data_IF_008668241197
#
_entry.id   IF_008668241197
#
_cell.length_a   1.000
_cell.length_b   1.000
_cell.length_c   1.000
_cell.angle_alpha   90.00
_cell.angle_beta   90.00
_cell.angle_gamma   90.00
#
_symmetry.space_group_name_H-M   'P 1'
#
loop_
_entity.id
_entity.type
_entity.pdbx_description
1 polymer ?
#
# COMPACT_ATOMS: atom_id res chain seq x y z
N UNK A 1 -9.11 -16.45 0.66
CA UNK A 1 -10.27 -15.95 2.07
C UNK A 1 -10.58 -14.53 1.37
N UNK A 2 -11.44 -14.22 1.25
CA UNK A 2 -12.52 -13.04 0.74
C UNK A 2 -11.77 -11.74 1.39
N UNK A 3 -11.02 -10.89 1.33
CA UNK A 3 -10.40 -9.98 2.22
C UNK A 3 -12.01 -8.49 2.41
N UNK A 4 -12.44 -8.81 1.08
CA UNK A 4 -13.39 -7.53 0.80
C UNK A 4 -14.68 -7.38 2.04
N UNK A 5 -14.41 -8.60 2.85
CA UNK A 5 -15.31 -8.55 4.04
C UNK A 5 -14.33 -8.08 4.80
N UNK A 6 -13.25 -7.88 5.45
CA UNK A 6 -12.83 -7.56 6.21
C UNK A 6 -12.42 -6.13 6.56
N UNK A 7 -12.64 -5.72 7.66
CA UNK A 7 -12.19 -4.60 7.75
C UNK A 7 -10.56 -4.57 8.44
N UNK A 8 -9.91 -3.28 8.52
CA UNK A 8 -8.32 -2.81 8.46
C UNK A 8 -7.99 -3.95 9.64
N UNK A 9 -8.56 -3.68 10.93
CA UNK A 9 -8.27 -4.28 12.13
C UNK A 9 -8.09 -5.93 12.27
N UNK A 10 -9.00 -6.05 11.67
CA UNK A 10 -9.36 -7.67 10.83
C UNK A 10 -8.32 -8.38 10.13
N UNK A 11 -8.00 -7.56 9.35
CA UNK A 11 -7.50 -7.84 8.41
C UNK A 11 -5.67 -8.00 9.00
N UNK A 12 -5.33 -7.34 9.66
CA UNK A 12 -4.11 -6.83 9.92
C UNK A 12 -4.00 -8.30 11.04
N UNK A 13 -4.96 -8.19 11.76
CA UNK A 13 -4.66 -9.56 12.83
C UNK A 13 -4.69 -10.64 11.90
N UNK A 14 -5.58 -11.05 10.98
CA UNK A 14 -5.18 -12.50 10.57
C UNK A 14 -3.88 -12.03 9.89
N UNK A 15 -3.20 -11.44 9.29
CA UNK A 15 -1.88 -11.06 8.62
C UNK A 15 -1.12 -11.26 9.68
N UNK A 16 -0.90 -10.96 11.23
CA UNK A 16 -0.07 -10.68 12.30
C UNK A 16 -0.05 -12.63 12.60
N UNK A 17 -1.18 -12.96 12.78
CA UNK A 17 -1.62 -14.68 13.56
C UNK A 17 -0.94 -15.28 12.29
N UNK A 18 -0.18 -14.78 11.05
CA UNK A 18 0.14 -15.69 10.05
C UNK A 18 -1.10 -16.60 9.36
N UNK A 19 -2.57 -16.29 9.07
CA UNK A 19 -3.60 -17.44 8.58
C UNK A 19 -3.42 -16.97 7.12
N UNK A 20 -2.95 -15.56 6.82
CA UNK A 20 -2.71 -15.20 5.67
C UNK A 20 -1.51 -14.31 5.49
N UNK A 21 -0.41 -14.61 4.24
CA UNK A 21 0.41 -13.66 4.13
C UNK A 21 -0.08 -12.21 3.64
N UNK A 22 1.06 -11.02 3.77
CA UNK A 22 0.56 -9.67 3.27
C UNK A 22 1.18 -10.05 1.86
N UNK A 23 1.80 -10.58 1.33
CA UNK A 23 2.18 -11.01 -0.04
C UNK A 23 0.89 -11.21 -0.58
N UNK A 24 0.16 -12.12 0.18
CA UNK A 24 -1.41 -12.67 -0.56
C UNK A 24 -2.51 -11.68 -0.52
N UNK A 25 -2.49 -10.99 0.46
CA UNK A 25 -3.80 -10.23 0.84
C UNK A 25 -2.97 -8.72 -0.54
N UNK A 26 -1.79 -8.56 -1.01
CA UNK A 26 -1.21 -7.04 -1.59
C UNK A 26 -1.87 -8.02 -2.92
N UNK A 27 -1.39 -8.89 -3.48
CA UNK A 27 -1.86 -9.95 -4.63
C UNK A 27 -3.25 -10.05 -5.06
N UNK A 28 -3.87 -10.31 -3.96
CA UNK A 28 -5.72 -10.09 -4.26
C UNK A 28 -6.26 -8.56 -4.24
N UNK A 29 -5.61 -7.82 -3.69
CA UNK A 29 -6.03 -5.89 -3.67
C UNK A 29 -5.38 -5.43 -4.89
N UNK A 30 -4.58 -5.77 -5.12
CA UNK A 30 -3.78 -5.20 -6.55
C UNK A 30 -4.71 -6.06 -7.84
N UNK A 31 -5.00 -7.26 -7.92
CA UNK A 31 -5.85 -7.74 -9.15
C UNK A 31 -7.23 -7.38 -9.16
N UNK A 32 -8.01 -7.03 -7.79
CA UNK A 32 -9.29 -6.45 -8.16
C UNK A 32 -8.65 -4.88 -8.45
N UNK A 33 -8.05 -4.30 -7.97
CA UNK A 33 -7.43 -2.97 -8.74
C UNK A 33 -7.57 -3.00 -10.05
N UNK A 34 -6.76 -3.67 -10.80
CA UNK A 34 -6.37 -3.78 -12.15
C UNK A 34 -8.02 -4.54 -13.00
N UNK A 35 -8.32 -4.83 -12.03
CA UNK A 35 -9.95 -5.42 -12.80
C UNK A 35 -10.85 -4.15 -12.78
N UNK A 36 -10.45 -2.96 -11.87
CA UNK A 36 -11.81 -2.30 -11.80
C UNK A 36 -11.31 -0.76 -12.13
N UNK A 37 -9.83 -0.70 -12.02
CA UNK A 37 -9.22 0.45 -12.74
C UNK A 37 -9.20 1.26 -13.91
N UNK A 38 -10.07 0.12 -14.94
CA UNK A 38 -10.33 1.01 -16.59
C UNK A 38 -11.54 0.91 -16.46
N UNK A 39 -12.61 0.55 -15.49
CA UNK A 39 -13.95 1.32 -15.11
C UNK A 39 -14.14 2.69 -14.70
N UNK A 40 -13.49 2.39 -13.65
CA UNK A 40 -13.58 3.57 -12.21
C UNK A 40 -12.28 5.17 -12.70
N UNK A 41 -11.10 4.62 -13.16
CA UNK A 41 -10.60 5.58 -13.13
C UNK A 41 -9.68 6.20 -11.59
N UNK A 42 -9.50 5.54 -10.58
CA UNK A 42 -9.65 6.29 -9.82
C UNK A 42 -7.93 6.17 -8.89
N UNK A 43 -6.87 5.43 -9.81
CA UNK A 43 -5.92 5.28 -9.79
C UNK A 43 -5.20 5.71 -10.55
N UNK A 44 -4.28 6.58 -10.23
CA UNK A 44 -3.41 7.49 -11.56
C UNK A 44 -1.87 6.27 -11.44
N UNK A 45 -1.42 6.15 -10.80
CA UNK A 45 -0.11 5.23 -10.58
C UNK A 45 -0.66 4.03 -9.60
N UNK A 46 -0.30 3.11 -10.16
CA UNK A 46 -0.46 1.73 -8.91
C UNK A 46 1.44 1.40 -9.16
N UNK A 47 1.35 0.94 -7.68
CA UNK A 47 2.71 1.11 -6.89
C UNK A 47 3.08 -0.96 -6.65
N UNK A 48 3.12 -1.60 -8.05
CA UNK A 48 2.89 -2.75 -7.95
C UNK A 48 3.96 -3.63 -7.55
N UNK A 49 5.13 -3.21 -7.70
CA UNK A 49 6.42 -3.62 -7.14
C UNK A 49 7.10 -2.81 -6.05
N UNK A 50 6.52 -1.98 -5.64
CA UNK A 50 7.20 -1.51 -4.21
C UNK A 50 5.82 -1.99 -3.27
N UNK A 51 4.76 -2.49 -3.49
CA UNK A 51 3.86 -3.15 -2.90
C UNK A 51 3.93 -4.55 -2.42
N UNK A 52 4.89 -5.22 -3.37
CA UNK A 52 5.00 -6.16 -3.24
C UNK A 52 6.50 -6.62 -2.52
N UNK A 53 7.60 -5.69 -2.99
CA UNK A 53 8.43 -5.97 -1.84
C UNK A 53 8.19 -5.48 -0.37
N UNK A 54 7.46 -4.23 -0.08
CA UNK A 54 6.49 -4.15 1.10
C UNK A 54 6.41 -5.14 1.54
N UNK A 55 5.45 -6.17 0.66
CA UNK A 55 5.05 -6.98 1.68
C UNK A 55 6.02 -8.25 1.56
N UNK A 56 6.69 -8.25 1.09
CA UNK A 56 7.47 -9.36 1.71
C UNK A 56 8.35 -9.37 3.04
N UNK A 57 9.09 -7.60 2.74
CA UNK A 57 9.33 -7.64 4.26
C UNK A 57 9.00 -7.68 5.01
N UNK A 58 7.58 -7.69 5.15
CA UNK A 58 6.43 -7.36 6.04
C UNK A 58 6.63 -9.38 6.78
N UNK A 59 6.26 -9.75 5.60
CA UNK A 59 5.86 -11.70 6.01
C UNK A 59 7.37 -12.28 6.46
N UNK A 60 8.58 -11.81 6.22
CA UNK A 60 9.72 -11.73 7.25
C UNK A 60 9.71 -11.49 8.15
N UNK A 61 9.45 -10.35 8.81
CA UNK A 61 9.49 -9.78 9.92
C UNK A 61 8.74 -10.60 10.86
N UNK A 62 7.54 -10.71 10.47
CA UNK A 62 6.29 -11.35 11.07
C UNK A 62 6.99 -12.89 11.40
N UNK A 63 7.70 -13.64 10.53
CA UNK A 63 8.29 -14.95 10.47
C UNK A 63 8.77 -15.26 12.03
N UNK A 64 9.65 -13.74 11.83
CA UNK A 64 10.82 -13.51 12.69
C UNK A 64 10.42 -13.21 14.41
N UNK A 65 8.97 -13.19 14.60
CA UNK A 65 8.22 -12.50 16.12
C UNK A 65 8.27 -11.32 16.47
N UNK A 66 8.30 -10.35 14.82
CA UNK A 66 9.06 -9.23 15.35
C UNK A 66 7.65 -8.14 15.57
N UNK A 67 7.27 -6.79 16.17
CA UNK A 67 6.31 -5.97 15.96
C UNK A 67 6.27 -5.33 14.86
N UNK A 68 5.51 -5.13 13.81
CA UNK A 68 5.48 -5.06 12.44
C UNK A 68 4.00 -4.07 12.35
N UNK A 69 3.28 -3.28 13.87
CA UNK A 69 2.35 -2.42 13.95
C UNK A 69 0.76 -2.87 13.85
N UNK A 70 -0.04 -2.07 14.24
CA UNK A 70 -1.48 -2.40 14.23
C UNK A 70 -1.92 -2.32 12.73
N UNK A 71 -1.29 -2.02 11.42
CA UNK A 71 -2.20 -1.88 10.24
C UNK A 71 -1.45 -2.64 9.33
N UNK A 72 -0.70 -4.02 9.67
CA UNK A 72 0.00 -4.77 9.06
C UNK A 72 -0.97 -5.44 7.93
N UNK A 73 0.40 -5.32 7.02
CA UNK A 73 -0.32 -5.88 5.66
C UNK A 73 -1.92 -4.83 4.67
N UNK A 74 -2.16 -3.89 5.69
CA UNK A 74 -3.40 -3.33 4.92
C UNK A 74 -3.02 -2.67 3.87
N UNK A 75 -3.58 -2.77 2.82
CA UNK A 75 -3.49 -2.16 1.41
C UNK A 75 -3.90 -0.27 1.95
N UNK A 76 -3.56 0.20 1.17
CA UNK A 76 -3.72 1.57 1.02
C UNK A 76 -3.49 2.64 0.50
N UNK A 77 -4.59 2.90 -0.42
CA UNK A 77 -3.96 4.15 -1.45
C UNK A 77 -4.07 6.04 -1.05
N UNK A 78 -3.35 6.36 -1.93
CA UNK A 78 -3.13 7.86 -1.66
C UNK A 78 -3.69 8.70 -2.40
N UNK A 79 -4.30 10.06 -2.20
CA UNK A 79 -4.76 10.83 -3.20
C UNK A 79 -2.96 11.52 -3.94
N UNK A 80 -2.95 11.65 -5.36
CA UNK A 80 -1.76 12.22 -5.60
C UNK A 80 -1.05 13.79 -5.30
N UNK A 81 -1.74 14.24 -3.99
CA UNK A 81 -1.36 15.26 -3.56
C UNK A 81 -0.51 15.69 -2.49
N UNK A 82 -0.17 13.94 -1.79
CA UNK A 82 0.60 13.76 -0.70
C UNK A 82 2.31 13.44 -1.44
N UNK A 83 3.19 13.84 -0.94
CA UNK A 83 4.78 13.13 -1.47
C UNK A 83 4.86 11.88 -1.18
N UNK A 84 5.21 11.06 -2.46
CA UNK A 84 5.33 10.05 -2.09
C UNK A 84 6.90 9.53 -2.93
N UNK A 85 8.12 9.38 -2.07
CA UNK A 85 9.61 8.87 -2.25
C UNK A 85 9.25 8.34 -4.50
N UNK A 86 9.99 9.13 -4.58
CA UNK A 86 10.06 8.33 -6.35
C UNK A 86 9.03 8.74 -7.60
N UNK A 87 8.29 9.19 -6.78
CA UNK A 87 6.75 9.60 -7.46
C UNK A 87 6.70 11.46 -7.46
N UNK A 88 6.29 11.92 -8.84
CA UNK A 88 5.74 13.27 -9.18
C UNK A 88 4.53 13.52 -8.67
N UNK A 89 4.30 14.46 -7.46
CA UNK A 89 3.20 14.82 -6.92
C UNK A 89 2.56 15.60 -7.93
N UNK A 90 1.74 15.27 -8.48
CA UNK A 90 0.76 16.13 -9.83
C UNK A 90 -0.17 16.78 -8.80
N UNK A 91 -0.60 16.46 -7.86
CA UNK A 91 -1.79 17.47 -7.40
C UNK A 91 -2.87 17.90 -8.16
N UNK A 92 -3.31 17.08 -8.99
CA UNK A 92 -4.19 17.27 -9.79
C UNK A 92 -4.20 17.94 -10.98
N UNK A 93 -2.93 18.69 -11.62
CA UNK A 93 -2.15 19.91 -12.05
C UNK A 93 -1.28 19.38 -13.52
N UNK A 94 -1.80 19.36 -14.72
CA UNK A 94 -0.88 18.55 -15.77
C UNK A 94 0.40 19.53 -15.04
N UNK A 95 0.56 21.43 -14.94
CA UNK A 95 1.60 21.61 -14.93
C UNK A 95 2.63 21.00 -14.09
N UNK A 96 2.38 20.18 -12.91
CA UNK A 96 3.31 19.45 -12.43
C UNK A 96 4.11 18.73 -12.85
N UNK A 97 3.88 18.07 -14.05
CA UNK A 97 4.49 16.64 -15.14
C UNK A 97 5.76 16.69 -14.98
N UNK A 98 6.45 17.74 -14.88
CA UNK A 98 7.87 18.08 -15.51
C UNK A 98 8.41 18.36 -14.23
N UNK A 99 7.58 18.13 -12.86
CA UNK A 99 8.41 18.56 -11.77
C UNK A 99 9.68 17.27 -11.61
N UNK A 100 10.32 17.32 -10.57
CA UNK A 100 11.44 16.19 -10.22
C UNK A 100 10.35 15.35 -9.00
N UNK A 101 10.19 14.20 -8.96
CA UNK A 101 10.18 13.14 -8.16
C UNK A 101 10.39 13.55 -6.57
N UNK A 102 9.35 13.36 -5.92
CA UNK A 102 9.50 13.74 -4.48
C UNK A 102 10.85 12.92 -3.60
N UNK A 103 11.54 13.71 -2.82
CA UNK A 103 13.05 12.93 -2.43
C UNK A 103 12.22 11.94 -1.21
N UNK A 104 11.28 12.45 -0.58
CA UNK A 104 10.90 11.34 0.45
C UNK A 104 9.62 11.18 0.64
N UNK A 105 8.82 10.44 1.47
CA UNK A 105 7.56 10.72 1.59
C UNK A 105 6.99 11.48 2.33
N UNK A 106 5.59 12.08 2.19
CA UNK A 106 4.88 12.79 3.42
C UNK A 106 5.05 12.34 4.72
N UNK A 107 4.64 12.95 5.90
CA UNK A 107 4.75 12.60 7.31
C UNK A 107 3.89 11.41 7.30
N UNK A 108 2.97 11.14 6.62
CA UNK A 108 1.80 10.61 6.91
C UNK A 108 1.69 9.66 6.55
N UNK A 109 2.43 9.51 5.10
CA UNK A 109 3.14 8.04 4.61
C UNK A 109 3.96 7.36 5.32
N UNK A 110 4.71 8.19 5.88
CA UNK A 110 5.65 7.62 6.78
C UNK A 110 4.60 6.72 8.25
N UNK A 111 4.09 7.11 8.48
CA UNK A 111 3.42 6.96 9.92
C UNK A 111 2.46 5.86 9.59
N UNK A 112 1.46 5.68 8.16
CA UNK A 112 0.95 4.80 7.61
C UNK A 112 2.21 3.36 7.34
N UNK A 113 3.16 3.57 6.87
CA UNK A 113 3.90 2.50 6.64
C UNK A 113 5.00 2.10 7.72
N UNK A 114 5.43 3.09 8.74
CA UNK A 114 5.84 2.55 10.07
C UNK A 114 4.63 1.53 10.75
N UNK A 115 3.13 1.70 10.93
CA UNK A 115 2.31 1.26 11.25
C UNK A 115 2.30 -0.25 10.86
N UNK A 116 2.72 -0.62 9.57
CA UNK A 116 2.66 -1.97 9.03
C UNK A 116 1.60 -1.73 7.60
N UNK A 117 1.09 -0.88 7.43
CA UNK A 117 0.35 -0.46 6.11
C UNK A 117 1.29 -0.56 4.75
N UNK A 118 0.57 -1.33 3.85
CA UNK A 118 1.39 -1.35 2.32
C UNK A 118 0.57 -0.51 1.61
N UNK A 119 1.26 0.60 1.08
CA UNK A 119 1.16 1.38 0.22
C UNK A 119 1.23 0.85 -1.62
N UNK A 120 -0.22 0.78 -2.41
CA UNK A 120 -0.28 0.20 -3.57
C UNK A 120 -0.73 1.14 -4.33
N UNK A 121 -0.45 2.28 -4.12
CA UNK A 121 -0.84 3.86 -5.63
C UNK A 121 -1.40 4.79 -4.83
#
# INVERSE_FOLDING_TARGET
MNIDSLDAISLSQRVNNQEITAIEVTGQFLDYVEQQNPRLNCFTTILKNQAFEQAKILDIRIAKGEDTGVLTGVPFAVKNLFDIEGIITLAGSKINKENSPATEDATAIKKLKAAGAILVG
#
